data_IF_239463513624
#
_entry.id   IF_239463513624
#
_cell.length_a   1.000
_cell.length_b   1.000
_cell.length_c   1.000
_cell.angle_alpha   90.00
_cell.angle_beta   90.00
_cell.angle_gamma   90.00
#
_symmetry.space_group_name_H-M   'P 1'
#
loop_
_entity.id
_entity.type
_entity.pdbx_description
1 polymer ?
#
# COMPACT_ATOMS: atom_id res chain seq x y z
N UNK A 1 -25.11 53.63 30.23
CA UNK A 1 -24.94 52.70 29.48
C UNK A 1 -23.58 51.93 29.13
N UNK A 2 -23.55 50.66 28.75
CA UNK A 2 -22.43 49.28 29.38
C UNK A 2 -23.04 48.94 27.56
N UNK A 3 -21.86 48.89 26.76
CA UNK A 3 -21.96 48.48 25.41
C UNK A 3 -21.03 47.45 25.26
N UNK A 4 -21.79 45.84 25.16
CA UNK A 4 -20.97 44.83 25.74
C UNK A 4 -20.75 44.33 23.91
N UNK A 5 -19.57 44.55 23.59
CA UNK A 5 -18.90 43.69 21.96
C UNK A 5 -18.85 42.89 21.97
N UNK A 6 -19.87 41.98 21.81
CA UNK A 6 -19.24 40.52 21.43
C UNK A 6 -18.57 40.32 20.43
N UNK A 7 -17.33 39.71 20.07
CA UNK A 7 -16.33 39.71 19.27
C UNK A 7 -16.91 38.41 18.85
N UNK A 8 -17.66 37.57 18.33
CA UNK A 8 -17.73 36.31 17.48
C UNK A 8 -16.78 36.11 16.84
N UNK A 9 -15.50 34.80 16.92
CA UNK A 9 -14.38 34.55 16.53
C UNK A 9 -15.14 33.46 15.18
N UNK A 10 -15.35 33.84 14.47
CA UNK A 10 -15.67 32.64 13.47
C UNK A 10 -14.17 31.67 12.61
N UNK A 11 -14.03 30.73 13.50
CA UNK A 11 -13.66 29.77 13.14
C UNK A 11 -13.40 28.84 11.77
N UNK A 12 -12.31 29.48 10.87
CA UNK A 12 -12.44 28.65 9.62
C UNK A 12 -11.51 27.20 9.69
N UNK A 13 -12.19 26.08 10.16
CA UNK A 13 -11.66 25.14 9.75
C UNK A 13 -11.26 24.69 8.49
N UNK A 14 -10.27 24.63 7.75
CA UNK A 14 -9.90 24.30 6.60
C UNK A 14 -9.85 23.03 6.28
N UNK A 15 -10.69 22.62 5.75
CA UNK A 15 -10.74 20.76 5.24
C UNK A 15 -9.15 21.00 4.72
N UNK A 16 -8.17 19.60 5.83
CA UNK A 16 -7.11 19.62 4.63
C UNK A 16 -7.15 18.33 3.94
N UNK A 17 -7.13 18.23 2.90
CA UNK A 17 -7.24 17.25 2.12
C UNK A 17 -6.41 16.24 2.30
N UNK A 18 -5.99 14.94 2.68
CA UNK A 18 -5.55 14.16 2.97
C UNK A 18 -4.59 13.53 1.69
N UNK A 19 -3.23 14.16 0.98
CA UNK A 19 -3.07 14.21 -0.27
C UNK A 19 -2.35 12.49 0.07
N UNK A 20 -2.56 11.24 -0.72
CA UNK A 20 -1.80 10.34 -0.99
C UNK A 20 -0.62 11.05 -1.03
N UNK A 21 0.46 10.15 -0.57
CA UNK A 21 1.57 9.82 -0.81
C UNK A 21 2.15 9.42 -1.66
N UNK A 22 3.39 9.29 -2.03
CA UNK A 22 3.85 9.00 -3.52
C UNK A 22 4.01 7.61 -3.42
N UNK A 23 3.86 6.91 -2.75
CA UNK A 23 4.08 5.68 -2.69
C UNK A 23 2.73 4.84 -2.07
N UNK A 24 1.80 5.82 -1.71
CA UNK A 24 0.35 5.20 -1.19
C UNK A 24 0.28 3.78 -2.13
N UNK A 25 -0.66 3.20 -1.73
CA UNK A 25 -0.82 2.08 -2.37
C UNK A 25 -1.17 0.28 -2.00
N UNK A 26 -1.46 -0.23 -2.88
CA UNK A 26 -1.42 -1.94 -1.97
C UNK A 26 -0.78 -2.50 -2.80
N UNK A 27 0.24 -3.61 -2.31
CA UNK A 27 1.36 -3.97 -3.62
C UNK A 27 1.38 -5.81 -2.87
N UNK A 28 1.41 -6.45 -3.82
CA UNK A 28 1.21 -7.93 -4.21
C UNK A 28 2.83 -8.16 -3.53
N UNK A 29 2.96 -9.41 -2.37
CA UNK A 29 4.08 -9.60 -1.60
C UNK A 29 4.61 -10.65 -2.45
N UNK A 30 3.65 -11.51 -3.66
CA UNK A 30 4.19 -12.84 -4.55
C UNK A 30 3.26 -12.83 -5.31
N UNK A 31 3.38 -13.05 -6.70
CA UNK A 31 2.45 -12.97 -8.30
C UNK A 31 1.61 -13.69 -7.90
N UNK A 32 1.15 -14.21 -7.21
CA UNK A 32 -0.30 -15.10 -6.30
C UNK A 32 -1.10 -14.18 -5.09
N UNK A 33 -0.24 -13.09 -4.63
CA UNK A 33 -0.52 -12.62 -3.57
C UNK A 33 -2.59 -12.27 -3.34
N UNK A 34 -2.86 -12.28 -2.22
CA UNK A 34 -4.03 -12.11 -2.41
C UNK A 34 -4.37 -10.32 -2.07
N UNK A 35 -4.47 -9.75 -2.44
CA UNK A 35 -4.56 -7.93 -2.65
C UNK A 35 -5.75 -7.82 -1.66
N UNK A 36 -6.49 -8.69 -0.96
CA UNK A 36 -7.47 -7.87 -0.24
C UNK A 36 -7.08 -8.35 1.39
N UNK A 37 -6.11 -9.38 1.92
CA UNK A 37 -5.37 -9.63 2.32
C UNK A 37 -4.72 -9.12 3.38
N UNK A 38 -4.14 -7.48 3.92
CA UNK A 38 -3.05 -6.77 4.07
C UNK A 38 -2.50 -7.57 5.18
N UNK A 39 -1.11 -7.66 5.49
CA UNK A 39 -0.48 -7.47 6.58
C UNK A 39 -0.16 -9.00 6.96
N UNK A 40 -0.82 -9.90 6.15
CA UNK A 40 -0.56 -11.36 6.54
C UNK A 40 0.36 -12.38 5.20
N UNK A 41 0.89 -13.37 5.93
CA UNK A 41 1.46 -14.20 4.90
C UNK A 41 0.45 -14.53 3.89
N UNK A 42 1.45 -14.82 2.46
CA UNK A 42 0.16 -15.16 1.32
C UNK A 42 -0.53 -13.87 0.86
N UNK A 43 -0.59 -12.69 1.49
CA UNK A 43 -1.26 -11.47 1.55
C UNK A 43 -0.86 -10.30 0.34
N UNK A 44 -1.05 -8.66 0.54
CA UNK A 44 -0.50 -7.83 0.20
C UNK A 44 -0.03 -7.38 1.30
N UNK A 45 1.56 -6.12 0.89
CA UNK A 45 1.47 -5.36 2.10
C UNK A 45 0.54 -3.51 1.52
N UNK A 46 0.67 -2.93 2.19
CA UNK A 46 0.31 -1.64 1.78
C UNK A 46 0.90 -0.67 2.28
N UNK A 47 1.26 1.03 1.83
CA UNK A 47 1.42 2.27 2.40
C UNK A 47 0.31 3.24 2.06
N UNK A 48 0.11 3.57 3.36
CA UNK A 48 -1.03 4.80 3.37
C UNK A 48 -0.77 5.92 4.37
N UNK A 49 -0.87 7.09 3.93
CA UNK A 49 -0.80 8.03 5.45
C UNK A 49 0.41 7.96 6.22
N UNK A 50 1.46 7.68 5.37
CA UNK A 50 2.64 7.42 5.89
C UNK A 50 2.79 6.64 6.79
N UNK A 51 2.17 5.18 6.72
CA UNK A 51 2.55 3.75 7.29
C UNK A 51 2.45 3.04 6.33
N UNK A 52 3.53 1.79 6.47
CA UNK A 52 3.27 0.61 5.67
C UNK A 52 3.13 -0.46 6.95
N UNK A 53 2.57 -0.99 6.29
CA UNK A 53 1.37 -2.23 7.07
C UNK A 53 2.07 -3.30 5.76
N UNK A 54 3.42 -4.10 6.70
CA UNK A 54 3.97 -5.36 6.16
C UNK A 54 3.03 -6.49 7.33
N UNK A 55 3.95 -8.00 6.78
CA UNK A 55 3.42 -9.08 7.23
C UNK A 55 4.24 -8.91 9.02
N UNK A 56 2.88 -8.53 9.68
CA UNK A 56 3.55 -8.57 10.98
C UNK A 56 4.20 -7.44 11.58
N UNK A 57 4.32 -6.70 10.83
CA UNK A 57 5.10 -5.03 11.26
C UNK A 57 4.13 -4.06 10.19
N UNK A 58 4.17 -3.05 11.59
CA UNK A 58 3.67 -1.65 11.02
C UNK A 58 4.89 -0.75 11.42
N UNK A 59 4.69 -0.02 10.07
CA UNK A 59 6.13 0.99 10.45
C UNK A 59 5.94 2.34 9.97
N UNK A 60 5.99 3.70 10.75
CA UNK A 60 5.89 5.18 10.08
C UNK A 60 7.26 5.36 9.71
N UNK A 61 6.41 6.03 8.59
CA UNK A 61 7.56 6.65 7.26
C UNK A 61 7.71 7.79 7.45
N UNK A 62 9.30 8.21 8.47
CA UNK A 62 9.54 9.44 8.61
C UNK A 62 11.01 9.96 8.11
N UNK A 63 10.67 11.32 8.06
CA UNK A 63 11.97 11.93 7.69
C UNK A 63 12.31 11.83 5.95
N UNK A 64 11.66 11.77 5.02
CA UNK A 64 11.84 11.41 3.77
C UNK A 64 13.34 11.99 3.42
N UNK A 65 14.10 11.49 2.97
CA UNK A 65 15.55 12.28 2.37
C UNK A 65 15.28 11.73 0.53
N UNK A 66 15.63 12.80 0.13
CA UNK A 66 15.77 12.75 -1.42
C UNK A 66 17.52 11.79 -1.90
N UNK A 67 17.46 10.61 -2.57
CA UNK A 67 18.03 9.94 -3.24
C UNK A 67 18.72 11.01 -4.32
N UNK A 68 20.47 11.29 -4.56
CA UNK A 68 20.75 12.43 -5.42
C UNK A 68 20.79 11.55 -6.91
N UNK A 69 20.70 11.94 -7.83
CA UNK A 69 20.12 11.86 -8.95
C UNK A 69 19.28 10.29 -8.89
N UNK A 70 18.56 10.04 -8.72
CA UNK A 70 17.57 8.99 -8.38
C UNK A 70 15.97 9.56 -8.26
N UNK A 71 15.18 8.88 -8.93
CA UNK A 71 13.69 9.31 -8.29
C UNK A 71 13.13 8.39 -7.18
N UNK A 72 13.69 8.66 -6.41
CA UNK A 72 13.77 7.81 -4.69
C UNK A 72 13.99 8.44 -3.89
N UNK A 73 12.94 8.12 -2.57
CA UNK A 73 12.95 8.41 -1.27
C UNK A 73 13.57 7.77 -0.32
N UNK A 74 14.52 7.84 0.77
CA UNK A 74 14.96 7.31 1.66
C UNK A 74 14.13 7.65 3.09
N UNK A 75 13.74 6.69 3.69
CA UNK A 75 12.68 6.94 4.80
C UNK A 75 13.32 6.47 5.97
N UNK A 76 13.20 6.74 7.00
CA UNK A 76 13.13 6.37 8.44
C UNK A 76 12.39 5.72 8.55
N UNK A 77 12.12 4.37 9.38
CA UNK A 77 10.78 3.29 9.48
C UNK A 77 11.18 3.17 11.11
N UNK A 78 9.73 3.48 11.63
CA UNK A 78 9.56 3.36 13.13
C UNK A 78 8.58 2.20 13.39
N UNK A 79 9.05 1.03 13.35
CA UNK A 79 8.32 0.09 13.19
C UNK A 79 8.37 -0.42 14.82
N UNK A 80 6.95 -1.46 14.66
CA UNK A 80 6.47 -2.36 15.77
C UNK A 80 6.20 -3.61 15.01
N UNK A 81 6.07 -4.69 15.65
CA UNK A 81 5.92 -6.19 15.44
C UNK A 81 6.38 -6.74 16.64
N UNK A 82 5.90 -7.86 16.43
CA UNK A 82 5.83 -8.89 17.38
C UNK A 82 6.86 -8.44 19.12
N UNK A 83 5.43 -7.42 19.50
CA UNK A 83 6.37 -6.97 20.85
C UNK A 83 7.84 -6.30 20.97
N UNK A 84 8.46 -5.84 19.56
CA UNK A 84 9.65 -5.00 19.48
C UNK A 84 8.83 -4.00 18.74
N UNK A 85 10.06 -3.25 19.37
CA UNK A 85 10.10 -1.51 18.40
C UNK A 85 11.26 -1.61 18.03
N UNK A 86 11.62 -0.97 16.83
CA UNK A 86 13.02 -0.78 16.29
C UNK A 86 12.69 -0.07 14.97
N UNK A 87 14.16 0.90 14.51
CA UNK A 87 13.71 1.50 13.99
C UNK A 87 15.08 1.41 12.76
N UNK A 88 14.96 1.47 11.30
CA UNK A 88 15.82 0.83 10.28
C UNK A 88 15.51 1.97 9.34
N UNK A 89 16.69 1.51 8.12
CA UNK A 89 16.48 2.64 6.65
C UNK A 89 15.64 1.86 5.68
N UNK A 90 14.36 2.41 4.94
CA UNK A 90 13.80 2.02 3.98
C UNK A 90 14.26 2.76 2.42
N UNK A 91 14.65 2.16 1.58
CA UNK A 91 14.58 3.50 0.04
C UNK A 91 13.37 2.97 -0.42
N UNK A 92 12.02 3.56 -0.72
CA UNK A 92 11.01 3.62 -2.02
C UNK A 92 11.78 3.92 -3.37
N UNK A 93 11.15 3.69 -4.46
CA UNK A 93 10.84 4.08 -5.62
C UNK A 93 10.07 3.54 -6.76
N UNK A 94 9.44 4.12 -7.59
CA UNK A 94 9.14 3.41 -8.54
C UNK A 94 9.39 1.96 -9.47
N UNK A 95 9.07 1.24 -9.65
CA UNK A 95 9.46 0.33 -10.79
C UNK A 95 9.47 1.06 -11.96
N UNK A 96 10.57 0.64 -13.14
CA UNK A 96 10.53 1.33 -13.69
C UNK A 96 9.61 0.30 -15.04
N UNK A 97 9.36 -0.30 -14.72
CA UNK A 97 7.87 -1.10 -15.89
C UNK A 97 7.12 -1.37 -14.88
N UNK A 98 6.01 -1.24 -15.17
CA UNK A 98 4.08 -1.44 -14.65
C UNK A 98 4.08 -0.37 -13.59
N UNK A 99 3.12 -0.35 -12.50
CA UNK A 99 2.52 0.61 -12.02
C UNK A 99 3.21 -0.27 -10.21
N UNK A 100 4.23 -1.08 -9.86
CA UNK A 100 4.51 -1.31 -8.95
C UNK A 100 5.64 -0.61 -8.23
N UNK A 101 6.40 -0.82 -7.08
CA UNK A 101 7.23 -0.22 -6.19
C UNK A 101 8.59 -1.07 -6.04
N UNK A 102 9.77 -0.23 -5.84
CA UNK A 102 11.26 -1.01 -5.07
C UNK A 102 11.16 -0.74 -3.80
N UNK A 103 11.30 -1.63 -2.58
CA UNK A 103 11.94 -1.37 -1.68
C UNK A 103 13.22 -2.07 -1.24
N UNK A 104 14.03 -1.13 -0.98
CA UNK A 104 15.60 -1.38 -0.61
C UNK A 104 15.84 -1.29 0.87
N UNK A 105 16.26 -2.50 1.91
CA UNK A 105 15.85 -1.91 3.25
C UNK A 105 17.89 -2.55 3.29
N UNK A 106 18.44 -2.52 4.49
CA UNK A 106 19.58 -2.81 4.64
C UNK A 106 19.53 -4.59 4.03
N UNK A 107 19.97 -4.71 2.76
CA UNK A 107 20.97 -6.21 2.80
C UNK A 107 19.96 -6.86 1.87
N UNK A 108 18.27 -6.66 1.80
CA UNK A 108 17.47 -7.20 1.07
C UNK A 108 16.45 -6.18 0.05
N UNK A 109 15.90 -6.34 -1.25
CA UNK A 109 15.28 -5.62 -2.11
C UNK A 109 14.28 -6.48 -2.01
N UNK A 110 12.90 -5.55 -2.29
CA UNK A 110 11.37 -6.56 -2.97
C UNK A 110 11.46 -5.37 -4.04
N UNK A 111 10.60 -6.11 -4.70
CA UNK A 111 10.28 -5.70 -5.81
C UNK A 111 8.47 -5.99 -5.64
N UNK A 112 7.46 -5.13 -5.59
CA UNK A 112 6.07 -5.33 -5.61
C UNK A 112 5.24 -4.73 -6.82
N UNK A 113 4.46 -5.85 -7.57
CA UNK A 113 3.69 -5.37 -8.21
C UNK A 113 2.24 -5.03 -7.15
N UNK A 114 1.51 -3.61 -7.94
CA UNK A 114 0.63 -3.04 -7.35
C UNK A 114 -0.81 -3.53 -7.36
N UNK A 115 -1.35 -3.99 -6.56
CA UNK A 115 -2.95 -4.62 -6.88
C UNK A 115 -3.64 -3.91 -7.89
N UNK A 116 -4.48 -4.64 -8.44
CA UNK A 116 -5.72 -3.40 -8.87
C UNK A 116 -6.34 -2.68 -7.69
N UNK A 117 -6.64 -1.59 -8.36
CA UNK A 117 -7.71 -0.54 -7.90
C UNK A 117 -9.11 -1.90 -8.12
N UNK A 118 -9.86 -1.23 -6.65
CA UNK A 118 -11.02 -2.28 -6.72
C UNK A 118 -12.16 -1.68 -8.00
N UNK A 119 -12.34 -2.88 -9.06
CA UNK A 119 -13.13 -2.80 -10.52
C UNK A 119 -12.07 -2.37 -11.17
N UNK A 120 -10.60 -2.38 -11.45
CA UNK A 120 -9.39 -2.49 -12.43
C UNK A 120 -9.44 -3.85 -12.63
N UNK A 121 -9.47 -4.38 -13.95
CA UNK A 121 -9.24 -5.66 -14.84
C UNK A 121 -7.89 -5.55 -14.91
N UNK A 122 -6.94 -6.72 -14.44
CA UNK A 122 -5.62 -6.45 -14.11
C UNK A 122 -5.00 -7.57 -15.32
N UNK A 123 -4.86 -6.89 -16.53
CA UNK A 123 -4.30 -6.91 -18.21
C UNK A 123 -2.88 -7.85 -18.02
N UNK A 124 -2.70 -7.81 -17.30
CA UNK A 124 -1.23 -8.48 -17.02
C UNK A 124 -1.05 -9.72 -15.90
N UNK A 125 -2.37 -10.13 -15.95
CA UNK A 125 -2.61 -11.74 -15.19
C UNK A 125 -2.57 -12.49 -16.33
N UNK A 126 -1.26 -13.64 -15.71
CA UNK A 126 -1.68 -14.73 -17.28
C UNK A 126 -2.89 -15.09 -16.88
N UNK A 127 -3.48 -15.34 -18.21
CA UNK A 127 -5.39 -15.71 -18.86
C UNK A 127 -4.99 -17.18 -17.91
N UNK A 128 -5.41 -17.52 -16.92
CA UNK A 128 -5.98 -18.90 -16.64
C UNK A 128 -6.92 -19.41 -17.58
N UNK A 129 -6.50 -20.25 -18.23
CA UNK A 129 -7.26 -20.99 -19.60
C UNK A 129 -8.50 -21.78 -18.64
N UNK A 130 -9.65 -21.40 -17.39
CA UNK A 130 -10.41 -21.93 -17.30
C UNK A 130 -11.54 -21.65 -17.98
N UNK A 131 -11.66 -22.32 -19.52
CA UNK A 131 -12.91 -22.97 -20.39
C UNK A 131 -13.05 -23.78 -18.76
N UNK A 132 -14.34 -23.63 -17.96
CA UNK A 132 -14.92 -24.74 -17.57
C UNK A 132 -15.45 -25.36 -18.22
N UNK A 133 -14.85 -26.70 -18.49
CA UNK A 133 -16.22 -27.90 -19.47
C UNK A 133 -17.58 -27.77 -18.72
N UNK A 134 -18.55 -27.83 -19.78
CA UNK A 134 -20.16 -28.01 -18.88
C UNK A 134 -19.81 -29.66 -18.59
N UNK A 135 -20.65 -29.67 -16.94
CA UNK A 135 -20.99 -31.14 -16.68
C UNK A 135 -21.92 -31.15 -17.19
N UNK A 136 -21.84 -32.12 -18.15
CA UNK A 136 -23.26 -33.02 -18.59
C UNK A 136 -23.63 -34.02 -17.36
N UNK A 137 -24.54 -33.52 -16.96
CA UNK A 137 -25.87 -34.66 -15.84
C UNK A 137 -26.16 -34.95 -16.73
N UNK A 138 -25.97 -36.49 -16.74
CA UNK A 138 -26.17 -37.76 -17.13
C UNK A 138 -27.50 -38.49 -16.27
N UNK A 139 -28.43 -37.92 -16.50
CA UNK A 139 -29.80 -38.49 -15.85
C UNK A 139 -30.31 -39.51 -16.65
N UNK A 140 -30.47 -41.01 -16.27
CA UNK A 140 -31.18 -41.38 -17.12
C UNK A 140 -30.73 -42.76 -16.06
N UNK A 141 -32.09 -43.43 -15.48
CA UNK A 141 -33.30 -43.99 -15.63
C UNK A 141 -33.42 -45.20 -16.40
N UNK A 142 -33.03 -46.30 -16.29
CA UNK A 142 -34.27 -47.69 -15.60
C UNK A 142 -33.02 -48.68 -15.11
#
# INVERSE_FOLDING_TARGET
MKTILSATILSVFGAQAALAGPYDGVYKQAANAECAMIGVDGGAVRIADGIFYGVEVECRMADPVNVLDMDALLYTMQCSGEDQVFSERAMLMNKAEGNGIIMVWDGYAFVYDRCPEPGAVDVDAPATDDAAAPVTDAAATE
#
